data_IF_437301932007
#
_entry.id   IF_437301932007
#
_cell.length_a   1.000
_cell.length_b   1.000
_cell.length_c   1.000
_cell.angle_alpha   90.00
_cell.angle_beta   90.00
_cell.angle_gamma   90.00
#
_symmetry.space_group_name_H-M   'P 1'
#
loop_
_entity.id
_entity.type
_entity.pdbx_description
1 polymer ?
#
# COMPACT_ATOMS: atom_id res chain seq x y z
N UNK A 1 12.86 27.82 -24.67
CA UNK A 1 13.76 26.86 -24.16
C UNK A 1 13.79 26.96 -22.86
N UNK A 2 13.04 26.55 -21.78
CA UNK A 2 13.52 26.67 -20.87
C UNK A 2 14.62 25.50 -20.13
N UNK A 3 16.03 25.92 -19.65
CA UNK A 3 16.57 24.97 -19.11
C UNK A 3 16.23 24.94 -17.51
N UNK A 4 15.27 23.87 -17.64
CA UNK A 4 14.36 23.54 -16.05
C UNK A 4 15.10 22.20 -16.13
N UNK A 5 15.51 21.58 -14.94
CA UNK A 5 16.32 20.85 -13.97
C UNK A 5 17.16 19.33 -14.80
N UNK A 6 18.35 19.67 -15.07
CA UNK A 6 19.10 18.20 -14.93
C UNK A 6 19.77 18.30 -13.44
N UNK A 7 19.25 19.23 -12.39
CA UNK A 7 20.14 18.69 -11.34
C UNK A 7 19.72 17.92 -10.09
N UNK A 8 18.29 17.15 -10.60
CA UNK A 8 17.59 16.78 -9.62
C UNK A 8 17.91 15.24 -9.29
N UNK A 9 18.13 14.14 -10.85
CA UNK A 9 18.06 13.43 -11.50
C UNK A 9 19.35 12.63 -10.54
N UNK A 10 20.07 13.56 -10.53
CA UNK A 10 22.11 13.03 -10.04
C UNK A 10 22.29 12.67 -8.17
N UNK A 11 21.27 13.50 -7.60
CA UNK A 11 20.81 13.48 -5.66
C UNK A 11 19.56 12.01 -5.68
N UNK A 12 18.84 12.63 -6.94
CA UNK A 12 17.97 11.03 -6.84
C UNK A 12 18.62 9.59 -6.57
N UNK A 13 19.43 9.80 -7.72
CA UNK A 13 20.46 8.59 -8.00
C UNK A 13 21.26 8.45 -7.28
N UNK A 14 22.31 9.07 -6.69
CA UNK A 14 22.99 8.59 -5.48
C UNK A 14 22.02 8.72 -4.10
N UNK A 15 20.80 8.89 -4.05
CA UNK A 15 20.02 8.24 -2.51
C UNK A 15 19.56 6.89 -2.81
N UNK A 16 19.45 6.55 -4.06
CA UNK A 16 18.81 5.47 -4.67
C UNK A 16 19.46 4.33 -4.73
N UNK A 17 20.75 4.26 -5.31
CA UNK A 17 21.76 3.70 -5.60
C UNK A 17 23.08 3.65 -4.57
N UNK A 18 23.16 4.40 -3.31
CA UNK A 18 23.64 4.13 -2.15
C UNK A 18 22.94 3.68 -1.14
N UNK A 19 22.32 5.02 0.25
CA UNK A 19 21.68 4.86 0.95
C UNK A 19 20.70 4.13 0.54
N UNK A 20 19.62 4.31 0.15
CA UNK A 20 18.30 3.70 0.07
C UNK A 20 18.63 1.91 -0.27
N UNK A 21 19.96 1.46 -1.44
CA UNK A 21 20.21 0.94 -1.94
C UNK A 21 19.87 -0.64 -1.25
N UNK A 22 20.20 -0.91 -0.03
CA UNK A 22 19.40 -1.93 0.99
C UNK A 22 18.49 -2.18 1.62
N UNK A 23 17.77 -1.11 1.16
CA UNK A 23 16.07 -0.91 1.83
C UNK A 23 15.24 -1.48 0.38
N UNK A 24 15.78 -1.80 -0.53
CA UNK A 24 14.46 -2.19 -2.15
C UNK A 24 14.91 -4.16 -0.98
N UNK A 25 15.57 -4.27 -0.22
CA UNK A 25 15.43 -5.86 0.24
C UNK A 25 14.47 -5.92 1.99
N UNK A 26 13.08 -6.20 1.66
CA UNK A 26 12.36 -6.45 2.56
C UNK A 26 12.77 -6.96 4.25
N UNK A 27 14.23 -7.81 4.15
CA UNK A 27 14.58 -8.37 5.24
C UNK A 27 15.25 -6.81 5.88
N UNK A 28 16.12 -6.50 4.89
CA UNK A 28 16.82 -5.28 5.22
C UNK A 28 15.80 -3.96 5.97
N UNK A 29 15.13 -3.91 4.99
CA UNK A 29 13.87 -2.87 5.63
C UNK A 29 13.43 -3.07 6.94
N UNK A 30 13.29 -4.19 7.42
CA UNK A 30 12.62 -4.91 8.90
C UNK A 30 13.84 -4.40 9.63
N UNK A 31 15.19 -5.19 9.12
CA UNK A 31 16.00 -4.75 10.32
C UNK A 31 16.45 -3.32 10.96
N UNK A 32 16.74 -2.56 9.65
CA UNK A 32 16.73 -0.91 9.25
C UNK A 32 15.31 -0.44 10.56
N UNK A 33 14.17 -0.92 10.30
CA UNK A 33 12.84 -0.52 11.24
C UNK A 33 13.42 -0.85 12.64
N UNK A 34 13.64 -2.15 13.11
CA UNK A 34 14.00 -2.16 14.50
C UNK A 34 14.67 -1.43 14.55
N UNK A 35 16.14 -1.00 14.35
CA UNK A 35 17.05 -0.25 14.74
C UNK A 35 15.93 1.65 15.02
N UNK A 36 15.54 1.85 13.92
CA UNK A 36 14.88 3.27 13.94
C UNK A 36 13.51 3.00 15.17
N UNK A 37 12.98 2.29 15.44
CA UNK A 37 12.14 2.17 16.50
C UNK A 37 12.89 1.80 17.89
N UNK A 38 13.81 1.62 17.85
CA UNK A 38 14.66 1.35 19.13
C UNK A 38 15.66 2.29 19.12
N UNK A 39 15.80 3.01 18.56
CA UNK A 39 16.33 4.69 18.69
C UNK A 39 17.47 4.51 19.52
N UNK A 40 15.76 4.48 20.95
CA UNK A 40 16.77 5.38 22.24
C UNK A 40 17.72 4.79 23.37
N UNK A 41 17.53 3.51 22.32
CA UNK A 41 18.65 2.51 22.93
C UNK A 41 19.76 2.66 22.38
N UNK A 42 21.13 3.19 22.99
CA UNK A 42 22.85 2.99 22.63
C UNK A 42 22.98 2.13 21.42
N UNK A 43 23.16 1.25 21.55
CA UNK A 43 23.30 -0.01 20.40
C UNK A 43 21.62 -1.10 20.84
N UNK A 44 22.22 -1.95 19.70
CA UNK A 44 21.42 -3.16 19.17
C UNK A 44 22.52 -4.38 19.11
N UNK A 45 21.92 -5.93 19.25
CA UNK A 45 22.83 -6.66 19.36
C UNK A 45 22.26 -7.73 18.21
N UNK A 46 22.76 -8.50 17.26
CA UNK A 46 22.33 -9.29 16.63
C UNK A 46 21.48 -10.20 16.77
N UNK A 47 21.04 -10.24 18.48
CA UNK A 47 20.20 -11.03 19.19
C UNK A 47 19.15 -10.55 19.48
N UNK A 48 19.27 -8.94 20.11
CA UNK A 48 18.05 -8.17 19.60
C UNK A 48 17.17 -7.97 18.28
N UNK A 49 17.72 -7.74 17.38
CA UNK A 49 17.54 -8.17 16.15
C UNK A 49 16.85 -9.23 15.92
N UNK A 50 17.37 -10.74 16.12
CA UNK A 50 16.85 -11.71 15.71
C UNK A 50 15.47 -12.04 17.10
N UNK A 51 14.86 -11.93 17.79
CA UNK A 51 14.20 -11.74 18.89
C UNK A 51 12.58 -10.80 18.26
N UNK A 52 13.37 -9.77 17.87
CA UNK A 52 12.49 -8.26 17.29
C UNK A 52 12.12 -8.85 15.98
N UNK A 53 12.21 -9.77 15.34
CA UNK A 53 11.62 -10.78 14.14
C UNK A 53 10.89 -11.89 14.85
N UNK A 54 11.45 -12.85 15.70
CA UNK A 54 10.53 -13.79 16.35
C UNK A 54 9.30 -13.08 17.14
N UNK A 55 9.20 -12.00 17.52
CA UNK A 55 8.25 -10.90 18.62
C UNK A 55 7.15 -10.77 17.10
N UNK A 56 7.32 -10.53 15.92
CA UNK A 56 6.50 -9.87 14.86
C UNK A 56 6.04 -11.25 13.67
N UNK A 57 6.27 -12.92 14.54
CA UNK A 57 6.29 -13.80 13.72
C UNK A 57 6.91 -14.01 12.42
N UNK A 58 7.87 -13.64 12.28
CA UNK A 58 8.79 -13.31 11.56
C UNK A 58 10.28 -14.91 11.07
N UNK A 59 10.43 -15.56 10.65
CA UNK A 59 11.95 -16.22 10.58
C UNK A 59 12.74 -16.00 9.74
N UNK A 60 13.93 -15.51 10.61
CA UNK A 60 15.35 -15.24 9.48
C UNK A 60 16.21 -15.73 10.66
N UNK A 61 17.47 -16.02 9.60
CA UNK A 61 18.60 -16.50 9.89
C UNK A 61 19.58 -15.85 10.30
N UNK A 62 20.19 -15.91 11.38
CA UNK A 62 21.56 -15.12 12.10
C UNK A 62 22.73 -14.94 11.23
N UNK A 63 22.60 -16.00 10.23
CA UNK A 63 23.27 -15.36 8.72
C UNK A 63 22.86 -14.56 7.90
N UNK A 64 21.46 -14.36 7.42
CA UNK A 64 20.84 -13.51 6.91
C UNK A 64 21.03 -12.16 7.53
N UNK A 65 20.67 -12.11 8.87
CA UNK A 65 20.53 -10.75 10.07
C UNK A 65 22.31 -9.99 9.63
N UNK A 66 22.94 -11.04 9.50
CA UNK A 66 24.58 -10.60 9.52
C UNK A 66 24.77 -10.00 7.69
N UNK A 67 24.40 -10.29 7.64
CA UNK A 67 24.44 -10.39 5.86
C UNK A 67 23.74 -8.75 5.50
N UNK A 68 22.40 -8.49 5.85
CA UNK A 68 22.22 -7.43 5.95
C UNK A 68 22.32 -6.23 6.93
N UNK A 69 23.21 -6.53 8.31
CA UNK A 69 23.70 -5.64 8.98
C UNK A 69 25.09 -5.10 8.11
N UNK A 70 25.86 -5.94 7.27
CA UNK A 70 26.73 -5.68 7.05
C UNK A 70 26.40 -4.75 5.24
N UNK A 71 25.41 -4.83 4.33
CA UNK A 71 24.94 -4.40 3.98
C UNK A 71 24.10 -3.03 4.27
N UNK A 72 23.81 -2.83 5.47
CA UNK A 72 23.21 -1.43 6.20
C UNK A 72 24.28 -0.63 6.57
N UNK A 73 25.38 -1.24 7.13
CA UNK A 73 26.63 -0.49 7.23
C UNK A 73 27.21 0.13 6.03
N UNK A 74 27.49 -0.48 4.70
CA UNK A 74 27.74 -0.28 3.36
C UNK A 74 27.17 1.03 3.23
N UNK A 75 25.88 0.97 3.30
CA UNK A 75 24.95 2.00 3.01
C UNK A 75 24.78 2.90 3.96
N UNK A 76 25.78 3.26 4.65
CA UNK A 76 25.96 4.14 6.15
C UNK A 76 24.88 4.56 6.90
N UNK A 77 24.06 3.56 6.57
CA UNK A 77 22.45 3.13 7.53
C UNK A 77 23.09 2.97 9.11
N UNK A 78 23.95 2.33 9.57
CA UNK A 78 24.10 1.88 10.57
C UNK A 78 25.45 1.56 10.87
N UNK A 79 25.99 1.41 12.19
CA UNK A 79 27.77 1.42 12.42
C UNK A 79 27.36 0.21 13.49
N UNK A 80 28.76 -0.58 13.01
CA UNK A 80 29.32 -1.36 13.97
C UNK A 80 30.43 -0.38 15.06
N UNK A 81 30.22 -1.17 16.45
CA UNK A 81 30.94 -0.97 17.14
C UNK A 81 32.36 -1.52 17.56
N UNK A 82 33.46 -0.84 17.96
CA UNK A 82 34.33 -2.31 18.36
C UNK A 82 34.13 -2.76 19.28
N UNK A 83 33.55 -2.67 20.16
CA UNK A 83 33.32 -3.75 21.38
C UNK A 83 32.34 -4.53 21.27
N UNK A 84 32.14 -5.59 21.91
CA UNK A 84 31.50 -6.68 22.03
C UNK A 84 30.35 -6.73 23.44
N UNK A 85 29.16 -7.05 23.34
CA UNK A 85 28.66 -6.50 24.88
C UNK A 85 27.34 -7.85 24.39
N UNK A 86 26.73 -7.82 26.10
CA UNK A 86 24.93 -8.50 26.28
C UNK A 86 24.06 -8.06 25.15
N UNK A 87 23.16 -8.05 24.98
CA UNK A 87 21.84 -7.96 24.62
C UNK A 87 21.37 -6.89 25.64
N UNK A 88 20.43 -5.66 25.02
CA UNK A 88 20.11 -4.38 26.14
C UNK A 88 18.47 -4.68 25.47
N UNK A 89 17.58 -4.99 25.31
CA UNK A 89 16.61 -4.62 24.90
C UNK A 89 15.84 -5.82 25.54
N UNK A 90 16.35 -7.01 26.13
CA UNK A 90 15.53 -8.09 26.82
C UNK A 90 16.48 -8.58 28.00
N UNK A 91 16.39 -9.03 29.29
CA UNK A 91 16.90 -9.80 30.07
C UNK A 91 17.69 -11.21 29.19
N UNK A 92 19.15 -11.28 29.19
CA UNK A 92 19.99 -12.56 29.06
C UNK A 92 21.03 -12.69 29.65
N UNK A 93 20.81 -13.96 30.53
CA UNK A 93 21.66 -14.73 31.16
C UNK A 93 23.13 -15.13 30.46
N UNK A 94 23.18 -15.71 29.29
CA UNK A 94 24.43 -16.00 28.77
C UNK A 94 25.91 -16.03 29.12
N UNK A 95 26.83 -16.45 29.03
CA UNK A 95 28.31 -15.56 28.80
C UNK A 95 28.52 -15.30 27.74
N UNK A 96 27.70 -15.66 26.44
CA UNK A 96 28.15 -15.14 25.18
C UNK A 96 28.03 -13.79 24.48
N UNK A 97 28.52 -12.81 24.36
CA UNK A 97 28.59 -11.67 23.94
C UNK A 97 28.35 -11.74 22.06
N UNK A 98 27.62 -10.32 21.77
CA UNK A 98 27.04 -10.42 20.42
C UNK A 98 28.40 -8.78 19.66
N UNK A 99 28.31 -8.69 18.61
CA UNK A 99 28.37 -7.90 18.08
C UNK A 99 27.24 -6.22 18.38
N UNK A 100 28.04 -5.20 18.59
CA UNK A 100 27.24 -4.40 18.84
C UNK A 100 26.99 -3.24 17.46
N UNK A 101 25.39 -2.83 17.01
CA UNK A 101 25.10 -2.23 16.19
C UNK A 101 24.59 -0.55 16.73
N UNK A 102 24.58 0.61 15.88
CA UNK A 102 23.69 1.62 16.28
C UNK A 102 23.47 2.16 15.09
N UNK A 103 22.44 3.20 15.02
CA UNK A 103 22.16 3.83 13.86
C UNK A 103 23.19 4.91 13.60
N UNK A 104 23.37 5.35 12.64
CA UNK A 104 24.48 6.23 12.35
C UNK A 104 23.58 7.56 12.46
N UNK A 105 24.34 9.08 12.08
CA UNK A 105 23.16 10.02 11.86
C UNK A 105 22.73 10.17 10.74
N UNK A 106 23.16 9.82 9.70
CA UNK A 106 22.73 9.24 8.32
C UNK A 106 21.44 8.60 7.90
N UNK A 107 21.65 7.43 9.15
CA UNK A 107 20.53 6.51 9.49
C UNK A 107 19.41 7.23 9.99
N UNK A 108 19.31 8.09 10.92
CA UNK A 108 18.25 8.54 11.52
C UNK A 108 17.77 9.63 10.86
N UNK A 109 18.66 10.65 9.94
CA UNK A 109 17.60 10.94 9.11
C UNK A 109 17.23 10.71 8.01
N UNK A 110 18.10 9.28 7.19
CA UNK A 110 16.90 8.47 6.48
C UNK A 110 15.78 7.84 7.09
N UNK A 111 15.59 7.95 8.49
CA UNK A 111 14.78 7.00 9.00
C UNK A 111 13.35 7.85 9.15
N UNK A 112 13.75 9.52 9.38
CA UNK A 112 12.66 10.48 10.05
C UNK A 112 11.88 10.83 8.01
N UNK A 113 12.60 10.55 7.40
CA UNK A 113 12.11 10.53 5.69
C UNK A 113 11.65 9.74 5.24
N UNK A 114 11.84 8.48 5.74
CA UNK A 114 11.12 7.25 5.54
C UNK A 114 9.64 7.19 5.67
N UNK A 115 9.01 7.55 6.66
CA UNK A 115 7.68 7.46 7.02
C UNK A 115 6.87 8.41 5.64
N UNK A 116 7.86 9.36 4.94
CA UNK A 116 7.02 10.19 3.58
C UNK A 116 7.67 9.10 2.72
N UNK A 117 8.16 8.11 2.38
CA UNK A 117 8.83 7.26 1.37
C UNK A 117 8.55 5.60 1.47
N UNK A 118 7.96 5.29 2.49
CA UNK A 118 7.43 4.09 3.33
C UNK A 118 5.98 4.25 3.21
N UNK A 119 5.43 4.15 2.45
CA UNK A 119 4.01 4.43 2.27
C UNK A 119 3.96 2.83 3.16
N UNK A 120 2.57 3.32 4.68
CA UNK A 120 2.93 1.92 5.13
C UNK A 120 2.64 0.47 4.40
N UNK A 121 3.31 -0.82 4.41
CA UNK A 121 2.95 -2.28 3.80
C UNK A 121 1.72 -2.25 4.74
N UNK A 122 0.58 -1.64 4.18
CA UNK A 122 -0.81 -2.73 3.96
C UNK A 122 -0.73 -3.70 2.69
N UNK A 123 -0.83 -4.46 3.53
CA UNK A 123 -0.52 -5.99 2.51
C UNK A 123 -0.90 -5.64 1.04
N UNK A 124 0.30 -5.32 0.36
CA UNK A 124 0.14 -5.80 -1.07
C UNK A 124 0.02 -6.95 -1.77
N UNK A 125 0.50 -8.00 -0.96
CA UNK A 125 0.18 -9.69 -1.54
C UNK A 125 -1.25 -9.96 -1.75
N UNK A 126 -1.32 -10.44 -2.62
CA UNK A 126 -2.53 -11.29 -2.86
C UNK A 126 -2.27 -12.67 -1.61
N UNK A 127 -3.43 -12.58 -0.90
CA UNK A 127 -3.55 -13.51 0.05
C UNK A 127 -3.47 -14.92 -0.31
N UNK A 128 -2.83 -15.85 0.35
CA UNK A 128 -3.07 -17.49 -0.33
C UNK A 128 -4.62 -17.32 0.84
N UNK A 129 -5.26 -18.35 -0.17
CA UNK A 129 -6.50 -19.32 0.56
C UNK A 129 -6.85 -19.69 1.68
N UNK A 130 -5.28 -20.08 2.62
CA UNK A 130 -5.15 -20.67 3.84
C UNK A 130 -5.86 -19.33 5.10
N UNK A 131 -5.40 -18.32 4.05
CA UNK A 131 -5.33 -16.76 5.14
C UNK A 131 -6.43 -16.07 4.63
N UNK A 132 -7.32 -16.53 3.86
CA UNK A 132 -8.90 -15.73 3.43
C UNK A 132 -9.71 -16.10 5.11
N UNK A 133 -10.31 -14.93 5.87
CA UNK A 133 -11.02 -14.57 6.20
C UNK A 133 -12.36 -13.71 6.07
N UNK A 134 -13.80 -13.96 6.91
CA UNK A 134 -14.67 -13.02 5.95
C UNK A 134 -14.34 -12.01 5.83
N UNK A 135 -13.60 -11.02 6.60
CA UNK A 135 -13.18 -9.76 6.19
C UNK A 135 -12.58 -9.74 4.97
N UNK A 136 -11.11 -10.31 4.90
CA UNK A 136 -10.02 -10.58 3.61
C UNK A 136 -11.17 -10.76 2.33
N UNK A 137 -12.18 -11.35 2.39
CA UNK A 137 -13.11 -12.02 1.64
C UNK A 137 -13.43 -10.60 0.84
N UNK A 138 -14.16 -9.56 1.90
CA UNK A 138 -15.44 -8.60 1.51
C UNK A 138 -14.48 -7.16 1.09
N UNK A 139 -13.27 -7.07 1.59
CA UNK A 139 -11.93 -5.92 1.02
C UNK A 139 -12.11 -6.91 -0.77
N UNK A 140 -11.55 -7.98 -1.12
CA UNK A 140 -11.57 -8.83 -2.33
C UNK A 140 -12.42 -8.43 -3.30
N UNK A 141 -13.63 -8.95 -2.70
CA UNK A 141 -14.82 -8.90 -3.42
C UNK A 141 -15.28 -7.15 -3.93
N UNK A 142 -14.51 -5.85 -3.08
CA UNK A 142 -15.30 -4.17 -3.10
C UNK A 142 -13.87 -4.12 -3.91
N UNK A 143 -12.67 -4.83 -4.13
CA UNK A 143 -11.80 -4.25 -4.93
C UNK A 143 -11.96 -4.98 -6.64
N UNK A 144 -12.77 -6.27 -6.33
CA UNK A 144 -13.21 -6.99 -7.62
C UNK A 144 -14.29 -6.10 -8.55
N UNK A 145 -15.24 -5.25 -7.24
CA UNK A 145 -16.87 -5.20 -8.11
C UNK A 145 -16.06 -3.75 -9.24
N UNK A 146 -15.42 -3.09 -7.53
CA UNK A 146 -15.07 -1.60 -8.01
C UNK A 146 -14.12 -1.51 -9.30
N UNK A 147 -13.55 -2.50 -9.70
CA UNK A 147 -12.38 -2.79 -10.58
C UNK A 147 -13.30 -3.11 -11.71
N UNK A 148 -14.19 -3.89 -11.90
CA UNK A 148 -15.66 -3.96 -13.08
C UNK A 148 -16.49 -3.07 -13.14
N UNK A 149 -16.70 -2.22 -12.32
CA UNK A 149 -17.65 -0.72 -12.68
C UNK A 149 -16.91 -0.07 -13.33
N UNK A 150 -15.15 0.31 -13.05
CA UNK A 150 -14.40 1.33 -13.28
C UNK A 150 -14.05 0.53 -14.90
N UNK A 151 -14.09 -0.62 -15.61
CA UNK A 151 -14.04 -1.31 -16.67
C UNK A 151 -14.88 -0.90 -17.30
N UNK A 152 -16.05 -1.36 -17.07
CA UNK A 152 -17.60 -1.06 -17.98
C UNK A 152 -18.04 0.83 -17.76
N UNK A 153 -17.36 1.26 -17.18
CA UNK A 153 -18.05 2.61 -17.18
C UNK A 153 -16.97 2.99 -18.44
N UNK A 154 -15.58 2.86 -18.63
CA UNK A 154 -14.33 3.63 -19.26
C UNK A 154 -14.79 2.74 -20.74
N UNK A 155 -15.14 1.49 -20.62
CA UNK A 155 -15.90 0.97 -22.20
C UNK A 155 -17.31 1.55 -22.42
N UNK A 156 -17.79 2.18 -21.85
CA UNK A 156 -18.81 2.86 -22.52
C UNK A 156 -19.18 4.55 -22.26
N UNK A 157 -17.39 4.94 -22.74
CA UNK A 157 -17.45 6.38 -22.65
C UNK A 157 -17.31 7.10 -21.63
N UNK A 158 -17.33 6.11 -20.21
CA UNK A 158 -17.38 7.06 -18.50
C UNK A 158 -18.50 6.95 -18.39
N UNK A 159 -19.82 6.74 -18.80
CA UNK A 159 -20.94 7.05 -18.01
C UNK A 159 -21.80 5.45 -18.13
N UNK A 160 -22.49 5.22 -17.40
CA UNK A 160 -23.68 3.86 -17.86
C UNK A 160 -24.72 4.42 -16.60
N UNK A 161 -25.73 3.52 -17.28
CA UNK A 161 -27.57 3.94 -16.19
C UNK A 161 -26.80 2.79 -15.36
N UNK A 162 -27.26 2.93 -14.15
CA UNK A 162 -27.51 2.07 -13.09
C UNK A 162 -28.67 0.96 -13.48
N UNK A 163 -29.66 0.87 -14.21
CA UNK A 163 -30.08 -0.63 -14.41
C UNK A 163 -28.98 -1.51 -15.41
N UNK A 164 -28.21 -0.41 -16.56
CA UNK A 164 -27.46 -1.27 -17.29
C UNK A 164 -26.51 -1.84 -16.42
N UNK A 165 -25.97 -1.22 -15.46
CA UNK A 165 -24.70 -1.29 -14.83
C UNK A 165 -25.12 -2.35 -14.19
N UNK A 166 -25.97 -2.89 -12.76
CA UNK A 166 -26.40 -4.04 -12.92
C UNK A 166 -26.72 -4.77 -13.62
N UNK A 167 -27.51 -4.89 -14.94
CA UNK A 167 -27.82 -6.16 -16.13
C UNK A 167 -26.29 -6.50 -16.20
N UNK A 168 -25.15 -5.70 -16.53
CA UNK A 168 -23.67 -6.10 -17.41
C UNK A 168 -22.99 -6.34 -16.04
N UNK A 169 -22.91 -6.40 -14.81
CA UNK A 169 -22.03 -7.38 -13.46
C UNK A 169 -22.68 -7.90 -13.45
N UNK A 170 -24.22 -8.05 -13.53
CA UNK A 170 -25.11 -9.42 -13.13
C UNK A 170 -25.43 -9.36 -11.15
N UNK A 171 -25.50 -8.52 -10.99
CA UNK A 171 -25.85 -8.67 -9.60
C UNK A 171 -27.12 -8.08 -9.37
N UNK A 172 -27.44 -8.37 -7.90
CA UNK A 172 -28.84 -7.24 -7.52
C UNK A 172 -28.48 -5.92 -6.94
N UNK A 173 -30.22 -5.28 -6.89
CA UNK A 173 -29.98 -4.14 -6.53
C UNK A 173 -29.44 -3.92 -5.62
N UNK A 174 -29.59 -4.76 -4.35
CA UNK A 174 -29.07 -4.33 -3.10
C UNK A 174 -27.95 -4.35 -2.98
N UNK A 175 -27.04 -5.59 -3.85
CA UNK A 175 -25.49 -5.21 -3.70
C UNK A 175 -24.88 -4.42 -4.78
N UNK A 176 -25.31 -3.74 -5.40
CA UNK A 176 -25.31 -2.75 -6.59
C UNK A 176 -25.07 -1.12 -5.97
N UNK A 177 -26.32 -1.08 -4.86
CA UNK A 177 -26.62 -0.15 -3.93
C UNK A 177 -25.31 0.59 -3.04
N UNK A 178 -24.51 -0.91 -2.10
CA UNK A 178 -23.20 -0.87 -1.82
C UNK A 178 -21.83 0.22 -2.61
N UNK A 179 -22.14 0.00 -3.93
CA UNK A 179 -21.18 0.47 -4.71
C UNK A 179 -21.85 1.95 -4.58
N UNK A 180 -22.74 2.66 -4.32
CA UNK A 180 -23.50 3.97 -4.66
C UNK A 180 -22.84 4.85 -3.96
N UNK A 181 -22.00 4.54 -2.44
CA UNK A 181 -21.62 5.20 -1.43
C UNK A 181 -19.95 5.87 -1.78
N UNK A 182 -20.06 7.09 -1.61
CA UNK A 182 -18.49 7.73 -1.96
C UNK A 182 -17.53 6.79 -1.31
N UNK A 183 -17.60 6.12 -0.09
CA UNK A 183 -17.03 5.43 0.91
C UNK A 183 -16.38 4.34 -0.25
N UNK A 184 -17.48 3.81 -0.64
CA UNK A 184 -17.41 2.31 -1.68
C UNK A 184 -16.44 2.12 -2.19
N UNK A 185 -14.99 3.09 -2.85
CA UNK A 185 -13.94 2.89 -3.66
C UNK A 185 -13.21 2.43 -3.42
N UNK A 186 -12.93 1.99 -1.77
CA UNK A 186 -11.65 2.51 -1.40
C UNK A 186 -10.30 2.93 -1.53
N UNK A 187 -11.03 4.63 -1.84
CA UNK A 187 -10.14 5.46 -2.39
C UNK A 187 -10.03 6.82 -1.86
N UNK A 188 -8.98 7.68 -1.35
CA UNK A 188 -8.82 8.59 -0.99
C UNK A 188 -9.88 9.65 -1.69
N UNK A 189 -10.50 9.53 -2.93
CA UNK A 189 -11.11 10.08 -3.55
C UNK A 189 -11.90 9.34 -4.48
N UNK A 190 -13.26 9.86 -4.53
CA UNK A 190 -14.40 9.19 -5.29
C UNK A 190 -14.22 8.39 -6.74
N UNK A 191 -13.92 7.42 -7.43
CA UNK A 191 -13.77 6.94 -8.64
C UNK A 191 -14.88 7.24 -9.50
N UNK A 192 -16.04 7.29 -9.03
CA UNK A 192 -17.05 7.26 -9.98
C UNK A 192 -18.44 7.75 -9.32
N UNK A 193 -19.22 9.12 -9.64
CA UNK A 193 -20.37 9.49 -9.09
C UNK A 193 -21.68 9.11 -9.24
N UNK A 194 -22.88 9.11 -9.03
CA UNK A 194 -24.04 8.91 -9.35
C UNK A 194 -24.53 10.35 -9.84
N UNK A 195 -24.57 10.33 -10.53
CA UNK A 195 -25.83 12.07 -11.15
C UNK A 195 -26.89 11.01 -10.74
N UNK A 196 -28.36 11.82 -10.11
CA UNK A 196 -29.61 11.68 -10.47
C UNK A 196 -30.08 12.37 -11.43
N UNK A 197 -30.46 11.54 -12.86
CA UNK A 197 -30.97 12.73 -13.87
C UNK A 197 -32.33 13.42 -13.57
N UNK A 198 -32.74 14.52 -14.48
CA UNK A 198 -34.07 15.37 -13.91
C UNK A 198 -35.29 14.48 -14.15
N UNK A 199 -36.20 14.25 -13.06
CA UNK A 199 -37.66 12.99 -13.77
C UNK A 199 -37.69 14.05 -15.14
N UNK A 200 -38.22 12.78 -16.07
CA UNK A 200 -38.77 12.77 -16.92
C UNK A 200 -39.93 12.87 -17.17
N UNK A 201 -41.27 13.30 -17.78
CA UNK A 201 -42.87 13.66 -17.92
C UNK A 201 -42.87 11.63 -17.49
N UNK A 202 -42.50 10.64 -18.27
CA UNK A 202 -42.92 9.43 -17.78
C UNK A 202 -42.40 9.13 -16.24
N UNK A 203 -41.15 9.57 -16.04
CA UNK A 203 -40.68 9.35 -14.41
C UNK A 203 -41.96 9.88 -13.61
N UNK A 204 -42.41 11.44 -14.11
CA UNK A 204 -43.27 12.44 -13.22
C UNK A 204 -45.06 10.98 -13.17
N UNK A 205 -45.12 10.70 -14.02
CA UNK A 205 -46.33 9.69 -14.26
C UNK A 205 -45.98 7.98 -13.00
N UNK A 206 -45.29 7.81 -13.22
CA UNK A 206 -44.70 6.54 -12.38
C UNK A 206 -44.42 6.78 -10.96
N UNK A 207 -44.33 7.99 -11.02
CA UNK A 207 -44.04 8.52 -9.00
C UNK A 207 -45.40 8.17 -8.70
N UNK A 208 -46.30 9.11 -9.24
CA UNK A 208 -48.19 8.90 -8.72
C UNK A 208 -48.40 7.62 -8.75
N UNK A 209 -48.07 6.88 -9.45
CA UNK A 209 -48.17 4.82 -8.96
C UNK A 209 -47.63 4.73 -7.88
N UNK A 210 -46.74 4.92 -7.31
CA UNK A 210 -45.80 4.61 -6.10
C UNK A 210 -44.41 3.69 -6.70
N UNK A 211 -44.35 3.58 -8.36
CA UNK A 211 -42.89 2.75 -8.85
C UNK A 211 -41.94 3.89 -9.28
N UNK A 212 -40.93 3.68 -8.22
CA UNK A 212 -39.34 4.03 -8.34
C UNK A 212 -38.78 3.51 -9.18
N UNK A 213 -38.36 4.34 -10.81
CA UNK A 213 -37.54 3.49 -11.50
C UNK A 213 -36.25 4.08 -11.37
N UNK A 214 -35.26 2.46 -11.68
CA UNK A 214 -33.94 2.51 -11.30
C UNK A 214 -33.14 3.60 -12.74
N UNK A 215 -33.65 3.92 -13.49
CA UNK A 215 -33.22 4.90 -14.60
C UNK A 215 -32.96 5.98 -14.32
N UNK A 216 -32.77 6.26 -13.32
CA UNK A 216 -33.14 7.59 -12.30
C UNK A 216 -31.52 8.00 -12.26
N UNK A 217 -30.88 7.31 -12.06
CA UNK A 217 -29.38 6.80 -11.64
C UNK A 217 -28.84 6.95 -12.84
N UNK A 218 -27.55 7.17 -12.69
CA UNK A 218 -26.41 7.13 -13.43
C UNK A 218 -25.24 7.53 -12.81
N UNK A 219 -24.12 5.99 -13.23
CA UNK A 219 -23.09 6.52 -12.66
C UNK A 219 -22.20 6.97 -14.03
N UNK A 220 -21.26 7.79 -13.29
CA UNK A 220 -20.07 8.70 -13.99
C UNK A 220 -19.01 8.69 -13.86
N UNK A 221 -17.98 8.25 -14.26
CA UNK A 221 -16.51 8.33 -14.23
C UNK A 221 -16.13 9.19 -13.75
N UNK A 222 -15.38 10.06 -12.58
CA UNK A 222 -14.28 11.01 -12.75
C UNK A 222 -12.98 11.19 -13.07
N UNK A 223 -12.67 12.13 -13.13
CA UNK A 223 -11.04 12.52 -13.80
C UNK A 223 -10.33 11.29 -12.97
N UNK A 224 -10.30 11.37 -11.36
CA UNK A 224 -9.19 9.92 -11.14
C UNK A 224 -9.78 8.74 -11.10
N UNK A 225 -10.67 8.22 -11.61
CA UNK A 225 -11.49 6.63 -12.25
C UNK A 225 -11.39 6.82 -13.19
N UNK A 226 -11.08 7.47 -14.23
CA UNK A 226 -11.22 7.31 -15.45
C UNK A 226 -9.27 7.30 -15.78
N UNK A 227 -8.89 8.24 -15.24
CA UNK A 227 -6.71 7.66 -14.92
C UNK A 227 -6.39 6.34 -14.39
N UNK A 228 -7.41 5.87 -13.49
CA UNK A 228 -7.07 4.37 -13.06
C UNK A 228 -8.15 3.24 -13.54
N UNK A 229 -8.90 3.28 -14.39
CA UNK A 229 -9.82 2.55 -15.35
C UNK A 229 -8.64 2.31 -16.92
N UNK A 230 -7.80 3.51 -17.72
CA UNK A 230 -6.82 3.78 -18.39
C UNK A 230 -5.74 3.14 -17.90
N UNK A 231 -4.93 3.30 -16.66
CA UNK A 231 -4.04 2.48 -16.29
C UNK A 231 -3.85 1.05 -15.87
N UNK A 232 -5.74 0.74 -15.74
CA UNK A 232 -5.85 -1.05 -15.77
C UNK A 232 -5.97 -1.46 -16.81
N UNK A 233 -6.35 -0.70 -17.88
CA UNK A 233 -6.49 -1.31 -19.59
C UNK A 233 -4.72 -1.33 -20.31
N UNK A 234 -4.12 -0.08 -19.40
CA UNK A 234 -3.13 -0.04 -20.24
C UNK A 234 -2.11 -1.35 -20.09
N UNK A 235 -2.26 -2.01 -19.03
CA UNK A 235 -1.44 -3.35 -18.07
C UNK A 235 -2.13 -4.30 -18.86
N UNK A 236 -3.35 -4.56 -19.70
CA UNK A 236 -3.73 -5.93 -20.46
C UNK A 236 -3.06 -5.76 -22.04
N UNK A 237 -2.52 -4.52 -22.17
CA UNK A 237 -1.71 -4.42 -23.48
C UNK A 237 -0.45 -4.34 -23.89
N UNK A 238 0.57 -5.05 -22.63
CA UNK A 238 1.73 -5.33 -22.49
C UNK A 238 2.31 -6.63 -22.27
N UNK A 239 2.88 -6.89 -23.78
CA UNK A 239 3.10 -8.59 -23.86
C UNK A 239 3.99 -9.25 -22.93
#
# INVERSE_FOLDING_TARGET
>A
MSKGDKTDLKGLDYLFEGPLKPLHSKNARRIFDIFYARRDFEHLTTHDIEKAFDEHGLSITKKEINAWLISLQEASLIIKLDERGKPVVFTYDDRYTFDLWRLSETGLNVGRKLPSFMVKEESSGIPKLAELNPEIIHEIEDLYFTSKILLLLHDHGGELSYADLRKQLAIDREKLAIYSWPDASHSEKPLFEIIVKPPTLRTKVFKIFGWMMEQDLTFTLTEDGRRMAESIVSREKKP
#
